data_IF_656059258375
#
_entry.id   IF_656059258375
#
_cell.length_a   1.000
_cell.length_b   1.000
_cell.length_c   1.000
_cell.angle_alpha   90.00
_cell.angle_beta   90.00
_cell.angle_gamma   90.00
#
_symmetry.space_group_name_H-M   'P 1'
#
loop_
_entity.id
_entity.type
_entity.pdbx_description
1 polymer ?
#
# COMPACT_ATOMS: atom_id res chain seq x y z
N UNK A 1 60.42 -26.01 -5.98
CA UNK A 1 59.73 -24.68 -5.49
C UNK A 1 58.43 -24.43 -6.20
N UNK A 2 58.66 -24.48 -7.33
CA UNK A 2 56.99 -24.79 -8.70
C UNK A 2 56.16 -25.02 -7.79
N UNK A 3 56.16 -26.10 -6.84
CA UNK A 3 55.08 -27.43 -6.28
C UNK A 3 54.51 -27.00 -5.35
N UNK A 4 55.38 -26.45 -4.52
CA UNK A 4 54.76 -25.52 -3.31
C UNK A 4 54.06 -24.52 -3.23
N UNK A 5 54.41 -23.49 -4.10
CA UNK A 5 53.61 -22.33 -4.52
C UNK A 5 52.11 -22.09 -4.73
N UNK A 6 52.34 -23.63 -5.88
CA UNK A 6 50.80 -23.92 -6.28
C UNK A 6 50.04 -24.39 -5.04
N UNK A 7 50.22 -25.58 -4.19
CA UNK A 7 49.65 -26.05 -3.42
C UNK A 7 49.80 -24.37 -2.13
N UNK A 8 50.15 -24.04 -2.01
CA UNK A 8 50.00 -22.75 -1.19
C UNK A 8 49.12 -21.87 -1.62
N UNK A 9 48.62 -21.78 -2.58
CA UNK A 9 47.43 -20.82 -3.64
C UNK A 9 46.37 -21.62 -3.70
N UNK A 10 46.43 -23.10 -3.67
CA UNK A 10 44.82 -23.70 -3.43
C UNK A 10 45.00 -24.00 -2.28
N UNK A 11 45.38 -23.69 -1.04
CA UNK A 11 45.04 -24.24 0.04
C UNK A 11 44.59 -22.89 0.89
N UNK A 12 44.84 -21.59 0.31
CA UNK A 12 44.83 -20.30 0.90
C UNK A 12 43.28 -19.92 -0.22
N UNK A 13 43.05 -20.56 -1.62
CA UNK A 13 41.54 -20.78 -2.32
C UNK A 13 40.46 -21.19 -1.63
N UNK A 14 40.42 -22.31 -1.13
CA UNK A 14 39.78 -23.43 -0.27
C UNK A 14 39.43 -22.68 1.00
N UNK A 15 40.50 -22.07 1.61
CA UNK A 15 40.34 -21.66 2.78
C UNK A 15 39.25 -19.82 2.82
N UNK A 16 39.41 -19.26 1.86
CA UNK A 16 39.03 -18.26 1.95
C UNK A 16 37.59 -17.96 0.72
N UNK A 17 36.77 -19.39 0.64
CA UNK A 17 35.67 -19.31 0.08
C UNK A 17 34.30 -18.89 1.50
N UNK A 18 34.73 -17.78 2.26
CA UNK A 18 33.71 -17.73 2.89
C UNK A 18 32.16 -17.70 2.34
N UNK A 19 31.54 -17.63 3.72
CA UNK A 19 29.89 -17.50 3.47
C UNK A 19 29.55 -16.18 2.55
N UNK A 20 28.68 -16.53 1.09
CA UNK A 20 28.48 -15.68 0.86
C UNK A 20 26.83 -14.82 1.81
N UNK A 21 26.96 -13.94 1.94
CA UNK A 21 25.79 -13.46 2.80
C UNK A 21 24.79 -13.31 2.48
N UNK A 22 23.95 -14.33 1.57
CA UNK A 22 23.03 -14.36 0.74
C UNK A 22 22.09 -13.30 2.00
N UNK A 23 21.31 -12.12 1.27
CA UNK A 23 20.66 -10.95 2.36
C UNK A 23 20.02 -11.80 3.45
N UNK A 24 20.22 -11.93 4.66
CA UNK A 24 18.94 -12.10 5.36
C UNK A 24 17.93 -11.94 5.63
N UNK A 25 17.05 -12.95 5.45
CA UNK A 25 15.55 -12.69 5.48
C UNK A 25 15.32 -12.00 6.70
N UNK A 26 15.18 -10.56 6.66
CA UNK A 26 14.54 -9.60 7.39
C UNK A 26 13.02 -9.77 7.21
N UNK A 27 12.27 -10.11 8.76
CA UNK A 27 10.90 -9.66 8.88
C UNK A 27 10.36 -8.91 8.35
N UNK A 28 9.49 -9.61 7.24
CA UNK A 28 9.10 -8.39 6.33
C UNK A 28 7.77 -7.78 7.32
N UNK A 29 7.99 -6.52 7.76
CA UNK A 29 7.41 -5.61 8.58
C UNK A 29 5.87 -5.64 8.11
N UNK A 30 4.86 -6.34 8.70
CA UNK A 30 3.25 -6.57 8.37
C UNK A 30 3.39 -4.97 8.17
N UNK A 31 3.06 -3.72 6.98
CA UNK A 31 2.67 -3.49 6.61
C UNK A 31 2.46 -3.31 5.10
N UNK A 32 0.87 -4.00 4.92
CA UNK A 32 0.29 -4.08 3.83
C UNK A 32 0.19 -2.90 2.67
N UNK A 33 1.18 -2.21 2.58
CA UNK A 33 1.73 -1.00 1.65
C UNK A 33 0.61 -0.22 0.55
N UNK A 34 0.01 -1.34 0.05
CA UNK A 34 -1.34 -1.49 -0.81
C UNK A 34 -2.22 -0.88 -0.80
N UNK A 35 -2.77 -0.51 0.81
CA UNK A 35 -4.00 0.15 1.31
C UNK A 35 -3.57 1.13 2.01
N UNK A 36 -3.84 2.46 1.66
CA UNK A 36 -4.33 3.56 2.35
C UNK A 36 -5.40 3.34 2.89
N UNK A 37 -5.60 3.59 4.72
CA UNK A 37 -6.65 3.58 5.32
C UNK A 37 -7.27 5.14 5.15
N UNK A 38 -8.23 5.28 4.28
CA UNK A 38 -8.84 6.40 3.63
C UNK A 38 -9.40 6.97 4.98
N UNK A 39 -9.61 6.79 5.76
CA UNK A 39 -10.18 7.43 7.37
C UNK A 39 -9.57 6.90 8.81
N UNK A 40 -8.03 6.09 8.84
CA UNK A 40 -7.52 5.17 9.84
C UNK A 40 -8.63 4.91 10.66
N UNK A 41 -10.06 4.23 9.77
CA UNK A 41 -10.69 3.50 10.48
C UNK A 41 -11.96 4.72 11.19
N UNK A 42 -12.16 5.67 11.38
CA UNK A 42 -12.81 6.42 11.80
C UNK A 42 -13.98 6.86 11.13
N UNK A 43 -13.71 7.03 9.53
CA UNK A 43 -15.46 7.34 8.90
C UNK A 43 -15.56 8.86 8.50
N UNK A 44 -16.48 8.85 7.72
CA UNK A 44 -16.55 10.60 7.19
C UNK A 44 -16.76 11.61 8.09
N UNK A 45 -15.93 12.47 8.28
CA UNK A 45 -15.84 13.45 9.61
C UNK A 45 -15.58 13.01 11.21
N UNK A 46 -14.92 12.58 10.79
CA UNK A 46 -14.17 11.89 11.87
C UNK A 46 -12.70 11.45 11.99
N UNK A 47 -11.95 11.95 12.76
CA UNK A 47 -10.31 11.60 13.08
C UNK A 47 -9.69 11.18 14.16
N UNK A 48 -8.60 9.92 14.29
CA UNK A 48 -8.11 9.85 15.66
C UNK A 48 -7.83 10.65 15.95
N UNK A 49 -7.71 10.90 17.40
CA UNK A 49 -7.00 11.62 18.28
C UNK A 49 -5.79 10.54 18.88
N UNK A 50 -4.95 11.69 19.90
CA UNK A 50 -4.32 11.36 20.53
C UNK A 50 -3.97 10.28 21.36
N UNK A 51 -5.02 9.74 21.77
CA UNK A 51 -5.63 8.99 22.82
C UNK A 51 -6.16 7.58 22.06
N UNK A 52 -5.99 7.19 20.71
CA UNK A 52 -6.51 6.49 19.64
C UNK A 52 -7.84 6.44 19.38
N UNK A 53 -8.25 7.14 19.95
CA UNK A 53 -10.31 7.29 19.97
C UNK A 53 -10.68 8.14 18.96
N UNK A 54 -11.57 7.68 18.14
CA UNK A 54 -12.33 8.49 17.19
C UNK A 54 -12.96 10.26 17.80
N UNK A 55 -13.05 11.30 17.19
CA UNK A 55 -13.08 12.60 17.16
C UNK A 55 -14.00 12.85 16.35
N UNK A 56 -15.02 13.66 16.66
CA UNK A 56 -15.47 14.36 15.24
C UNK A 56 -14.47 15.93 14.79
N UNK A 57 -14.63 16.08 13.57
CA UNK A 57 -13.85 16.80 12.57
C UNK A 57 -15.09 18.42 13.55
N UNK A 58 -14.24 19.25 13.46
CA UNK A 58 -14.96 20.16 13.72
C UNK A 58 -15.50 20.90 12.50
N UNK A 59 -16.60 20.17 12.44
CA UNK A 59 -17.32 20.81 11.48
C UNK A 59 -18.54 19.28 11.08
N UNK A 60 -19.89 19.82 10.86
CA UNK A 60 -20.53 18.59 10.22
C UNK A 60 -20.51 18.37 9.14
N UNK A 61 -19.50 17.44 8.61
CA UNK A 61 -19.31 17.35 7.47
C UNK A 61 -20.69 16.43 6.39
N UNK A 62 -21.60 16.94 6.04
CA UNK A 62 -22.83 16.39 5.25
C UNK A 62 -22.12 16.14 3.73
N UNK A 63 -22.41 14.76 3.82
CA UNK A 63 -21.79 14.17 2.74
C UNK A 63 -23.09 14.21 2.02
N UNK A 64 -23.03 15.00 0.72
CA UNK A 64 -23.78 15.32 -0.36
C UNK A 64 -24.37 13.48 -0.91
N UNK A 65 -25.00 13.02 -0.90
CA UNK A 65 -25.69 11.66 -1.24
C UNK A 65 -24.99 11.78 -2.67
N UNK A 66 -24.61 10.52 -3.78
CA UNK A 66 -24.43 10.45 -5.13
C UNK A 66 -25.57 11.27 -5.98
N UNK A 67 -25.67 12.28 -6.76
CA UNK A 67 -26.70 12.17 -7.86
C UNK A 67 -26.56 11.07 -9.15
N UNK A 68 -27.99 10.82 -8.79
CA UNK A 68 -27.47 9.73 -10.35
C UNK A 68 -28.50 9.84 -10.82
N UNK A 69 -27.80 10.10 -12.42
CA UNK A 69 -28.43 11.19 -13.75
C UNK A 69 -29.60 10.01 -13.88
N UNK A 70 -31.04 9.20 -14.05
CA UNK A 70 -31.77 8.70 -14.37
C UNK A 70 -31.86 9.34 -16.09
N UNK A 71 -31.88 8.43 -16.92
CA UNK A 71 -31.94 8.67 -18.50
C UNK A 71 -33.50 7.78 -18.92
N UNK A 72 -34.39 8.85 -19.22
CA UNK A 72 -35.92 8.19 -19.84
C UNK A 72 -35.44 8.38 -21.31
N UNK A 73 -36.19 7.41 -22.00
CA UNK A 73 -36.39 7.87 -23.53
C UNK A 73 -37.39 8.33 -23.68
N UNK A 74 -37.48 9.19 -24.18
CA UNK A 74 -39.05 9.89 -24.85
C UNK A 74 -39.47 9.94 -26.55
N UNK A 75 -39.32 9.35 -27.08
CA UNK A 75 -40.06 9.02 -28.37
C UNK A 75 -38.60 8.80 -29.61
N UNK A 76 -39.26 8.34 -30.44
CA UNK A 76 -37.76 8.01 -31.02
C UNK A 76 -36.72 8.75 -31.08
N UNK A 77 -35.23 8.75 -30.83
CA UNK A 77 -33.87 8.97 -31.24
C UNK A 77 -33.92 10.28 -30.04
N UNK A 78 -34.42 10.61 -29.14
CA UNK A 78 -34.66 11.41 -27.72
C UNK A 78 -34.20 10.67 -26.45
N UNK A 79 -32.82 10.58 -26.03
CA UNK A 79 -32.97 10.54 -24.47
C UNK A 79 -33.11 11.81 -23.49
N UNK A 80 -33.58 12.55 -22.92
CA UNK A 80 -33.32 13.00 -21.58
C UNK A 80 -33.11 12.57 -20.42
N UNK A 81 -31.51 12.82 -19.97
CA UNK A 81 -31.14 12.61 -18.05
C UNK A 81 -31.50 13.40 -17.67
N UNK A 82 -32.62 13.18 -16.51
CA UNK A 82 -32.87 14.23 -14.96
C UNK A 82 -31.62 13.93 -14.26
N UNK A 83 -30.94 14.49 -13.37
CA UNK A 83 -30.54 14.78 -12.42
C UNK A 83 -31.57 14.97 -11.06
N UNK A 84 -31.91 13.81 -10.43
CA UNK A 84 -32.63 13.32 -9.23
C UNK A 84 -32.76 13.75 -8.07
N UNK A 85 -32.86 14.54 -7.54
CA UNK A 85 -32.68 15.28 -5.67
C UNK A 85 -33.11 14.59 -4.82
#
# INVERSE_FOLDING_TARGET
MKTLFAAALLAVSVAGFGTANAMPLAPASGASADVIQVAGGCGPGFHRGPYGGCRANRGVVVVRPPVVRKCRYWGPGRRVCRTWW
#
